data_IF_733895902011
#
_entry.id   IF_733895902011
#
_cell.length_a   1.000
_cell.length_b   1.000
_cell.length_c   1.000
_cell.angle_alpha   90.00
_cell.angle_beta   90.00
_cell.angle_gamma   90.00
#
_symmetry.space_group_name_H-M   'P 1'
#
loop_
_entity.id
_entity.type
_entity.pdbx_description
1 polymer ?
#
# COMPACT_ATOMS: atom_id res chain seq x y z
N UNK A 1 16.57 17.79 8.99
CA UNK A 1 15.29 17.18 9.04
C UNK A 1 14.55 17.41 7.57
N UNK A 2 13.80 16.59 7.14
CA UNK A 2 13.47 16.57 5.98
C UNK A 2 12.28 17.59 5.37
N UNK A 3 12.61 18.40 4.42
CA UNK A 3 11.88 19.45 4.27
C UNK A 3 10.40 19.52 3.70
N UNK A 4 10.19 17.86 3.11
CA UNK A 4 9.16 17.98 2.26
C UNK A 4 9.13 16.43 2.20
N UNK A 5 7.61 15.95 1.53
CA UNK A 5 7.60 14.59 1.70
C UNK A 5 6.57 13.74 3.11
N UNK A 6 7.37 12.67 2.74
CA UNK A 6 7.00 11.46 3.98
C UNK A 6 8.22 11.70 4.77
N UNK A 7 7.88 11.87 6.16
CA UNK A 7 8.57 12.34 7.01
C UNK A 7 9.53 11.05 7.95
N UNK A 8 8.27 9.86 8.07
CA UNK A 8 8.55 8.81 8.50
C UNK A 8 9.69 7.62 7.79
N UNK A 9 11.09 7.53 8.78
CA UNK A 9 12.26 7.24 8.49
C UNK A 9 12.24 6.36 7.61
N UNK A 10 11.33 5.30 8.15
CA UNK A 10 11.28 4.01 7.55
C UNK A 10 10.61 3.86 6.20
N UNK A 11 9.47 4.71 5.44
CA UNK A 11 9.18 4.64 4.68
C UNK A 11 9.74 5.20 3.65
N UNK A 12 10.29 6.57 4.32
CA UNK A 12 11.62 7.11 3.21
C UNK A 12 12.78 6.22 2.71
N UNK A 13 13.21 5.49 3.86
CA UNK A 13 14.05 4.16 3.53
C UNK A 13 13.39 3.50 2.34
N UNK A 14 12.47 2.61 2.64
CA UNK A 14 11.85 1.75 1.70
C UNK A 14 11.79 2.61 0.37
N UNK A 15 10.82 3.51 0.41
CA UNK A 15 10.79 4.10 -0.99
C UNK A 15 12.31 4.68 -1.72
N UNK A 16 13.36 5.12 -1.10
CA UNK A 16 14.30 5.71 -2.00
C UNK A 16 15.34 4.15 -2.25
N UNK A 17 14.51 2.90 -1.69
CA UNK A 17 15.72 1.59 -2.11
C UNK A 17 14.44 0.34 -3.12
N UNK A 18 13.80 1.53 -3.40
CA UNK A 18 12.66 0.49 -4.66
C UNK A 18 13.33 0.99 -5.77
N UNK A 19 13.65 -0.31 -6.62
CA UNK A 19 14.25 -0.70 -7.90
C UNK A 19 12.86 -0.48 -9.20
N UNK A 20 13.17 -0.83 -10.24
CA UNK A 20 11.64 -1.19 -10.93
C UNK A 20 11.32 -2.84 -10.90
N UNK A 21 9.82 -2.80 -10.90
CA UNK A 21 9.02 -3.63 -10.91
C UNK A 21 8.71 -4.40 -9.04
N UNK A 22 9.74 -3.53 -8.29
CA UNK A 22 9.59 -3.57 -6.85
C UNK A 22 8.35 -3.17 -6.33
N UNK A 23 7.62 -4.42 -5.57
CA UNK A 23 6.53 -3.91 -5.07
C UNK A 23 6.24 -3.52 -3.33
N UNK A 24 5.59 -2.76 -2.82
CA UNK A 24 4.99 -2.54 -1.56
C UNK A 24 3.54 -2.80 -1.47
N UNK A 25 2.88 -2.82 -0.41
CA UNK A 25 1.70 -3.39 -0.28
C UNK A 25 1.41 -2.21 0.89
N UNK A 26 0.50 -1.41 0.66
CA UNK A 26 -0.56 -1.00 2.37
C UNK A 26 -1.55 -1.92 2.28
N UNK A 27 -1.82 -2.01 3.74
CA UNK A 27 -2.36 -3.14 4.47
C UNK A 27 -3.30 -2.89 5.45
N UNK A 28 -4.40 -2.74 5.57
CA UNK A 28 -5.72 -2.37 7.17
C UNK A 28 -5.10 -3.09 8.20
N UNK A 29 -5.45 -2.89 9.26
CA UNK A 29 -5.21 -3.55 10.52
C UNK A 29 -5.17 -4.85 10.64
N UNK A 30 -5.89 -6.02 9.44
CA UNK A 30 -6.24 -7.19 9.68
C UNK A 30 -5.75 -8.03 8.74
N UNK A 31 -4.71 -7.56 7.88
CA UNK A 31 -3.98 -8.20 6.79
C UNK A 31 -2.85 -9.01 7.41
N UNK A 32 -2.79 -10.54 7.43
CA UNK A 32 -1.46 -11.18 8.37
C UNK A 32 -0.05 -10.74 7.06
N UNK A 33 0.62 -10.54 7.71
CA UNK A 33 2.25 -9.91 7.22
C UNK A 33 2.80 -11.12 7.67
N UNK A 34 3.57 -11.40 6.26
CA UNK A 34 4.56 -12.26 6.31
C UNK A 34 5.78 -12.06 6.60
N UNK A 35 6.70 -13.56 7.70
CA UNK A 35 7.83 -13.15 7.63
C UNK A 35 9.25 -12.34 6.81
N UNK A 36 9.09 -12.65 5.52
CA UNK A 36 9.97 -12.54 4.26
C UNK A 36 9.55 -10.93 3.95
N UNK A 37 9.02 -10.08 4.27
CA UNK A 37 8.57 -8.92 4.37
C UNK A 37 8.64 -7.80 5.40
N UNK A 38 9.12 -7.04 5.03
CA UNK A 38 9.26 -5.90 5.87
C UNK A 38 8.16 -4.89 6.69
N UNK A 39 8.06 -5.49 7.44
CA UNK A 39 6.88 -4.29 8.21
C UNK A 39 7.04 -3.18 8.55
N UNK A 40 6.21 -2.39 8.41
CA UNK A 40 5.92 -0.99 8.52
C UNK A 40 4.75 -0.58 9.13
N UNK A 41 4.61 -1.18 10.33
CA UNK A 41 3.59 -0.47 11.43
C UNK A 41 3.17 1.54 11.83
N UNK A 42 2.40 1.64 11.09
CA UNK A 42 1.60 3.09 11.14
C UNK A 42 0.44 3.50 12.06
N UNK A 43 0.50 2.66 12.16
CA UNK A 43 -1.37 2.51 13.18
C UNK A 43 -0.99 2.97 14.52
N UNK A 44 -2.12 3.64 15.16
CA UNK A 44 -1.67 4.11 16.62
C UNK A 44 -3.46 3.74 16.99
N UNK A 45 -4.38 3.86 16.49
CA UNK A 45 -5.83 3.46 17.21
C UNK A 45 -6.54 3.12 15.67
N UNK A 46 -7.84 2.35 15.74
CA UNK A 46 -8.44 1.90 14.75
C UNK A 46 -8.60 3.07 13.85
N UNK A 47 -8.40 3.02 12.23
CA UNK A 47 -8.73 3.98 11.47
C UNK A 47 -7.81 5.39 11.54
N UNK A 48 -6.58 5.63 12.39
CA UNK A 48 -5.80 6.20 12.11
C UNK A 48 -4.36 5.79 12.03
N UNK A 49 -3.30 6.16 11.01
CA UNK A 49 -3.85 7.19 9.97
C UNK A 49 -4.53 6.06 8.96
N UNK A 50 -5.56 7.28 8.40
CA UNK A 50 -6.36 6.71 7.33
C UNK A 50 -5.39 6.33 6.75
N UNK A 51 -6.15 4.96 5.54
CA UNK A 51 -5.56 4.07 4.32
C UNK A 51 -5.14 4.94 3.40
N UNK A 52 -6.39 6.20 3.17
CA UNK A 52 -6.44 6.85 1.61
C UNK A 52 -5.30 7.85 1.65
N UNK A 53 -4.32 8.65 3.17
CA UNK A 53 -3.69 9.85 3.86
C UNK A 53 -2.38 9.05 3.50
N UNK A 54 -2.53 7.96 3.84
CA UNK A 54 -1.37 7.12 3.32
C UNK A 54 -1.01 6.62 2.21
N UNK A 55 -1.89 6.48 1.00
CA UNK A 55 -1.97 6.28 -0.56
C UNK A 55 -1.46 7.56 -1.11
N UNK A 56 -1.81 8.44 -0.66
CA UNK A 56 -1.70 9.89 -1.12
C UNK A 56 -0.49 10.36 -1.03
N UNK A 57 -0.02 10.24 0.29
CA UNK A 57 1.45 10.18 0.62
C UNK A 57 2.80 9.42 -0.29
N UNK A 58 2.40 8.22 -0.53
CA UNK A 58 2.93 7.37 -0.79
C UNK A 58 2.84 7.98 -2.60
N UNK A 59 2.04 8.32 -3.33
CA UNK A 59 1.60 8.55 -4.41
C UNK A 59 2.31 9.83 -5.12
N UNK A 60 2.91 10.57 -3.90
CA UNK A 60 3.78 12.27 -3.94
C UNK A 60 5.23 11.79 -4.31
N UNK A 61 5.68 10.38 -3.47
CA UNK A 61 7.11 10.15 -3.99
C UNK A 61 7.21 8.87 -4.54
N UNK A 62 6.55 8.13 -4.45
CA UNK A 62 6.45 6.75 -5.77
C UNK A 62 5.92 6.54 -7.29
N UNK A 63 6.69 6.65 -8.49
CA UNK A 63 6.26 6.80 -9.56
C UNK A 63 5.68 4.80 -9.69
N UNK A 64 3.91 5.02 -9.66
CA UNK A 64 3.66 3.59 -9.44
C UNK A 64 2.88 3.03 -11.30
N UNK A 65 3.78 2.57 -11.97
CA UNK A 65 3.31 1.59 -12.78
C UNK A 65 2.67 1.17 -12.88
N UNK A 66 1.63 -0.14 -12.07
CA UNK A 66 0.99 -0.85 -11.59
C UNK A 66 0.38 -0.92 -10.58
N UNK A 67 -1.17 -1.50 -10.45
CA UNK A 67 -1.27 -1.63 -9.09
C UNK A 67 -2.54 -2.73 -8.99
N UNK A 68 -2.27 -3.50 -7.73
CA UNK A 68 -3.18 -4.72 -7.32
C UNK A 68 -4.38 -4.81 -6.54
N UNK A 69 -5.31 -4.77 -6.84
CA UNK A 69 -6.64 -5.06 -5.53
C UNK A 69 -7.05 -6.42 -5.23
N UNK A 70 -7.55 -7.01 -4.08
CA UNK A 70 -8.18 -8.08 -3.78
C UNK A 70 -9.65 -7.93 -4.37
N UNK A 71 -9.57 -8.82 -5.13
CA UNK A 71 -11.46 -8.66 -6.23
C UNK A 71 -12.86 -8.53 -5.23
N UNK A 72 -12.65 -8.80 -3.64
CA UNK A 72 -13.49 -8.60 -2.79
C UNK A 72 -14.12 -7.02 -2.33
N UNK A 73 -13.13 -6.76 -2.39
CA UNK A 73 -12.56 -5.02 -2.48
C UNK A 73 -13.95 -4.52 -3.11
N UNK A 74 -14.40 -5.11 -4.37
CA UNK A 74 -15.58 -4.40 -5.11
C UNK A 74 -17.02 -4.30 -4.21
N UNK A 75 -16.77 -5.74 -3.59
CA UNK A 75 -18.09 -5.98 -2.94
C UNK A 75 -18.34 -5.41 -1.45
N UNK A 76 -17.22 -5.52 -0.57
CA UNK A 76 -16.94 -5.20 0.92
C UNK A 76 -16.80 -4.14 1.27
N UNK A 77 -15.90 -3.22 0.34
CA UNK A 77 -15.65 -1.83 0.00
C UNK A 77 -15.69 -1.51 -0.93
N UNK A 78 -17.02 -1.00 -1.69
CA UNK A 78 -17.27 0.11 -2.93
C UNK A 78 -16.75 1.33 -3.07
N UNK A 79 -16.88 1.87 -1.30
CA UNK A 79 -16.33 3.45 -1.77
C UNK A 79 -14.99 3.63 -1.40
N UNK A 80 -14.05 2.53 -0.54
CA UNK A 80 -12.61 2.50 -0.44
C UNK A 80 -11.99 2.43 -2.34
N UNK A 81 -12.59 1.24 -2.69
CA UNK A 81 -12.74 0.85 -4.39
C UNK A 81 -12.74 2.29 -5.04
N UNK A 82 -13.66 2.91 -4.91
CA UNK A 82 -14.05 4.21 -6.03
C UNK A 82 -13.16 4.93 -5.82
N UNK A 83 -12.71 5.20 -4.27
CA UNK A 83 -11.61 6.41 -3.85
C UNK A 83 -10.25 6.00 -4.29
N UNK A 84 -9.72 4.86 -4.27
CA UNK A 84 -8.56 4.25 -4.82
C UNK A 84 -8.32 4.67 -6.20
N UNK A 85 -9.67 4.12 -6.82
CA UNK A 85 -9.67 4.26 -9.07
C UNK A 85 -8.96 5.62 -9.11
N UNK A 86 -10.31 6.49 -8.51
CA UNK A 86 -9.59 8.34 -8.78
C UNK A 86 -8.23 8.27 -8.66
N UNK A 87 -7.58 8.06 -7.43
CA UNK A 87 -6.18 8.31 -7.61
C UNK A 87 -5.14 7.70 -8.17
N UNK A 88 -6.06 6.20 -8.64
CA UNK A 88 -5.11 5.74 -9.77
C UNK A 88 -5.28 5.32 -11.85
N UNK A 89 -6.10 6.52 -11.53
CA UNK A 89 -7.07 6.20 -12.74
C UNK A 89 -6.69 5.89 -13.95
N UNK A 90 -5.31 6.43 -14.32
CA UNK A 90 -4.35 6.67 -15.01
C UNK A 90 -3.39 5.28 -15.25
N UNK A 91 -3.21 4.48 -14.07
CA UNK A 91 -2.58 3.15 -13.76
C UNK A 91 -3.13 2.02 -13.94
N UNK A 92 -2.13 0.72 -14.94
CA UNK A 92 -2.74 -0.14 -15.12
C UNK A 92 -2.97 -0.79 -13.38
N UNK A 93 -4.72 -1.73 -13.53
CA UNK A 93 -5.19 -2.22 -12.40
C UNK A 93 -5.24 -3.82 -12.47
N UNK A 94 -4.80 -4.72 -11.81
CA UNK A 94 -5.29 -6.03 -12.14
C UNK A 94 -6.28 -6.67 -10.80
N UNK A 95 -7.11 -7.06 -10.93
CA UNK A 95 -7.47 -7.77 -9.64
C UNK A 95 -7.05 -9.57 -9.68
N UNK A 96 -6.93 -9.74 -8.25
CA UNK A 96 -6.68 -11.18 -7.73
C UNK A 96 -7.61 -11.32 -6.78
N UNK A 97 -7.93 -12.98 -6.50
CA UNK A 97 -8.63 -13.27 -5.14
C UNK A 97 -7.78 -13.06 -3.80
N UNK A 98 -8.36 -12.57 -2.78
CA UNK A 98 -7.70 -12.48 -1.70
C UNK A 98 -6.46 -13.52 -0.93
N UNK A 99 -6.89 -14.70 -1.14
CA UNK A 99 -5.78 -15.61 -1.08
C UNK A 99 -4.29 -15.17 -1.73
N UNK A 100 -4.89 -15.28 -2.94
CA UNK A 100 -3.76 -14.78 -4.21
C UNK A 100 -2.94 -13.45 -3.78
N UNK A 101 -3.54 -12.50 -3.47
CA UNK A 101 -3.03 -11.27 -2.88
C UNK A 101 -1.98 -11.92 -1.30
N UNK A 102 -2.74 -12.46 -0.46
CA UNK A 102 -2.05 -13.02 0.24
C UNK A 102 -0.31 -13.63 0.30
N UNK A 103 -0.25 -14.24 -1.06
CA UNK A 103 0.90 -14.72 -1.11
C UNK A 103 1.49 -13.84 -2.13
N UNK A 104 0.94 -12.85 -2.85
CA UNK A 104 1.75 -11.91 -3.50
C UNK A 104 2.32 -10.94 -2.56
N UNK A 105 2.15 -10.34 -1.28
CA UNK A 105 2.43 -10.05 0.00
C UNK A 105 4.05 -10.59 0.54
N UNK A 106 4.31 -12.20 -0.20
CA UNK A 106 5.79 -12.51 0.47
C UNK A 106 6.45 -11.81 -0.37
N UNK A 107 6.50 -11.52 -1.56
CA UNK A 107 7.41 -11.37 -2.60
C UNK A 107 7.80 -9.54 -2.75
N UNK A 108 6.93 -8.90 -1.66
CA UNK A 108 6.78 -6.98 -1.60
C UNK A 108 7.78 -7.12 -0.56
N UNK A 109 8.68 -5.62 -0.71
CA UNK A 109 9.77 -5.29 -0.09
C UNK A 109 9.27 -5.11 1.15
N UNK A 110 8.32 -4.14 1.23
CA UNK A 110 7.24 -4.34 2.55
C UNK A 110 5.50 -4.29 2.77
N UNK A 111 5.21 -4.16 3.95
CA UNK A 111 3.82 -4.42 4.36
C UNK A 111 3.60 -2.99 4.95
N UNK A 112 2.87 -2.07 4.42
CA UNK A 112 2.59 -0.62 5.32
C UNK A 112 1.10 -0.92 5.80
N UNK A 113 1.37 -0.89 7.55
CA UNK A 113 0.25 -1.33 8.19
C UNK A 113 -0.52 -0.07 8.44
N UNK A 114 -1.63 0.43 8.43
CA UNK A 114 -2.52 1.11 8.85
C UNK A 114 -3.72 1.15 9.69
#
# INVERSE_FOLDING_TARGET
MKKRGILNKELSTLLASLGHTDTIVIADCGLPIPNESARIDLSLVKGFPPFLSVLDAILEELEVEAFTLAEEIKIENPVMYENIQQRLASVPMQFVPHEQFKEMTKSAKAVIRT
#
